data_IF_365133249465
#
_entry.id   IF_365133249465
#
_cell.length_a   1.000
_cell.length_b   1.000
_cell.length_c   1.000
_cell.angle_alpha   90.00
_cell.angle_beta   90.00
_cell.angle_gamma   90.00
#
_symmetry.space_group_name_H-M   'P 1'
#
loop_
_entity.id
_entity.type
_entity.pdbx_description
1 polymer ?
#
# COMPACT_ATOMS: atom_id res chain seq x y z
N UNK A 1 18.86 -12.68 1.80
CA UNK A 1 17.28 -12.88 1.43
C UNK A 1 16.72 -11.72 1.92
N UNK A 2 17.09 -10.69 2.38
CA UNK A 2 16.26 -9.71 3.07
C UNK A 2 16.05 -8.34 2.39
N UNK A 3 16.35 -8.10 1.12
CA UNK A 3 16.37 -7.58 0.35
C UNK A 3 15.00 -6.31 -0.52
N UNK A 4 14.60 -7.09 -0.39
CA UNK A 4 12.96 -6.92 -1.42
C UNK A 4 11.80 -6.66 -0.46
N UNK A 5 11.56 -7.29 0.73
CA UNK A 5 10.47 -7.16 1.00
C UNK A 5 10.44 -5.47 2.01
N UNK A 6 11.87 -5.20 2.23
CA UNK A 6 11.85 -3.70 3.37
C UNK A 6 12.28 -2.68 2.50
N UNK A 7 11.92 -2.55 1.66
CA UNK A 7 12.32 -1.31 0.40
C UNK A 7 10.79 -0.99 0.19
N UNK A 8 9.62 -2.02 -0.50
CA UNK A 8 8.35 -1.22 -0.90
C UNK A 8 7.60 -0.95 0.45
N UNK A 9 8.00 -1.79 1.98
CA UNK A 9 7.70 -1.63 2.88
C UNK A 9 7.91 -0.06 3.49
N UNK A 10 9.46 0.20 3.30
CA UNK A 10 9.90 1.80 3.59
C UNK A 10 9.00 2.64 2.60
N UNK A 11 9.35 2.18 1.65
CA UNK A 11 8.43 3.42 0.50
C UNK A 11 7.14 3.60 0.75
N UNK A 12 6.20 2.67 0.54
CA UNK A 12 5.00 2.96 1.71
C UNK A 12 4.46 3.48 2.71
N UNK A 13 5.49 3.46 3.72
CA UNK A 13 5.96 4.01 5.62
C UNK A 13 6.08 5.58 4.94
N UNK A 14 7.01 5.82 3.81
CA UNK A 14 7.63 7.34 3.69
C UNK A 14 6.08 7.83 2.74
N UNK A 15 6.15 7.39 2.01
CA UNK A 15 4.33 7.76 1.46
C UNK A 15 2.87 8.15 1.82
N UNK A 16 2.48 7.31 3.08
CA UNK A 16 1.88 7.48 4.35
C UNK A 16 2.38 8.53 5.16
N UNK A 17 3.78 8.54 5.55
CA UNK A 17 4.08 9.58 6.29
C UNK A 17 3.78 11.05 5.62
N UNK A 18 4.30 11.27 4.30
CA UNK A 18 4.34 12.28 3.74
C UNK A 18 2.52 13.04 3.80
N UNK A 19 1.82 12.05 3.57
CA UNK A 19 0.57 11.90 3.68
C UNK A 19 -0.45 12.34 5.02
N UNK A 20 0.55 12.36 6.21
CA UNK A 20 0.21 12.44 7.57
C UNK A 20 -0.86 11.34 7.43
N UNK A 21 -0.83 9.98 7.59
CA UNK A 21 -1.82 8.79 7.18
C UNK A 21 -0.75 7.96 8.38
N UNK A 22 -1.51 6.87 8.66
CA UNK A 22 -0.74 5.71 8.85
C UNK A 22 -1.82 4.65 8.32
N UNK A 23 -1.10 3.42 8.30
CA UNK A 23 -1.70 2.48 7.61
C UNK A 23 -2.69 1.44 9.23
N UNK A 24 -3.65 1.13 8.44
CA UNK A 24 -4.83 0.13 9.37
C UNK A 24 -4.29 -1.22 9.48
N UNK A 25 -4.77 -1.03 11.56
CA UNK A 25 -4.92 -2.39 11.95
C UNK A 25 -5.36 -3.44 11.31
N UNK A 26 -6.07 -3.28 10.40
CA UNK A 26 -7.15 -4.30 9.28
C UNK A 26 -5.89 -5.17 7.88
N UNK A 27 -4.90 -3.94 7.49
CA UNK A 27 -3.38 -4.90 7.00
C UNK A 27 -2.56 -4.74 7.23
N UNK A 28 -2.19 -4.07 8.24
CA UNK A 28 -0.86 -3.64 9.29
C UNK A 28 -0.66 -4.54 10.72
N UNK A 29 -1.11 -5.51 10.25
CA UNK A 29 -1.19 -6.39 11.95
C UNK A 29 0.00 -6.55 12.59
N UNK A 30 0.21 -6.36 13.75
CA UNK A 30 1.79 -6.55 14.37
C UNK A 30 3.13 -5.92 13.83
N UNK A 31 2.57 -4.73 12.04
CA UNK A 31 3.47 -4.12 11.87
C UNK A 31 4.29 -5.00 10.38
N UNK A 32 3.13 -5.56 10.12
CA UNK A 32 3.60 -6.50 8.92
C UNK A 32 2.07 -5.56 7.83
N UNK A 33 2.87 -4.70 6.98
CA UNK A 33 1.99 -4.38 5.90
C UNK A 33 1.44 -5.15 5.05
N UNK A 34 1.75 -6.30 4.88
CA UNK A 34 1.20 -7.49 3.39
C UNK A 34 0.26 -8.26 4.68
N UNK A 35 -0.05 -8.29 5.88
CA UNK A 35 -1.00 -9.14 6.41
C UNK A 35 -2.55 -8.83 6.57
N UNK A 36 -3.66 -9.35 7.23
CA UNK A 36 -4.91 -9.64 7.34
C UNK A 36 -5.72 -9.50 5.91
N UNK A 37 -5.99 -8.46 5.80
CA UNK A 37 -6.97 -7.73 4.45
C UNK A 37 -6.06 -7.94 3.03
N UNK A 38 -4.82 -7.21 3.71
CA UNK A 38 -4.45 -7.12 2.33
C UNK A 38 -3.90 -8.51 1.47
N UNK A 39 -3.83 -9.27 1.95
CA UNK A 39 -3.60 -10.64 1.64
C UNK A 39 -4.82 -11.05 1.39
N UNK A 40 -6.15 -10.86 1.79
CA UNK A 40 -7.81 -11.38 1.70
C UNK A 40 -8.25 -11.57 0.30
N UNK A 41 -7.83 -12.67 -0.17
CA UNK A 41 -8.34 -12.63 -1.84
C UNK A 41 -9.94 -11.67 -2.12
N UNK A 42 -10.72 -11.44 -1.33
CA UNK A 42 -11.83 -10.47 -1.77
C UNK A 42 -11.32 -9.63 -2.49
N UNK A 43 -12.46 -8.91 -3.21
CA UNK A 43 -11.71 -7.54 -3.84
C UNK A 43 -11.69 -6.50 -2.67
N UNK A 44 -11.04 -5.37 -3.09
CA UNK A 44 -10.78 -4.09 -2.20
C UNK A 44 -12.16 -3.60 -2.36
N UNK A 45 -13.10 -3.85 -3.13
CA UNK A 45 -14.06 -2.88 -3.13
C UNK A 45 -15.17 -3.63 -2.14
N UNK A 46 -15.19 -4.56 -1.64
CA UNK A 46 -16.01 -5.09 -0.45
C UNK A 46 -15.07 -4.85 1.05
N UNK A 47 -13.84 -3.76 0.56
CA UNK A 47 -13.54 -2.87 2.13
C UNK A 47 -13.74 -1.50 1.74
N UNK A 48 -15.21 -0.78 1.49
CA UNK A 48 -14.99 0.61 1.23
C UNK A 48 -14.51 1.77 2.22
N UNK A 49 -14.62 1.43 3.50
CA UNK A 49 -14.24 1.88 4.56
C UNK A 49 -12.61 1.78 5.19
N UNK A 50 -11.76 0.99 3.88
CA UNK A 50 -10.46 0.80 4.62
C UNK A 50 -9.77 1.45 3.40
N UNK A 51 -8.95 2.49 4.28
CA UNK A 51 -8.22 3.86 3.47
C UNK A 51 -7.56 5.02 4.11
N UNK A 52 -6.07 4.48 4.02
CA UNK A 52 -5.72 3.91 2.59
C UNK A 52 -5.83 3.08 3.16
N UNK A 53 -5.72 1.60 1.77
CA UNK A 53 -5.36 0.31 1.67
C UNK A 53 -4.92 -0.35 1.21
N UNK A 54 -4.18 -1.35 1.08
CA UNK A 54 -3.42 -1.74 -0.30
C UNK A 54 -3.79 -3.32 -0.17
N UNK A 55 -3.59 -3.95 -1.54
CA UNK A 55 -3.47 -5.39 -1.90
C UNK A 55 -1.72 -6.35 -2.22
N UNK A 56 -1.57 -7.22 -1.53
CA UNK A 56 -0.18 -7.46 -2.11
C UNK A 56 -0.72 -9.01 -2.46
N UNK A 57 0.32 -9.30 -3.46
CA UNK A 57 0.64 -10.83 -3.84
C UNK A 57 1.53 -11.08 -3.01
N UNK A 58 1.18 -12.48 -2.35
CA UNK A 58 1.83 -13.52 -1.41
C UNK A 58 2.44 -14.64 -2.12
N UNK A 59 2.22 -14.59 -3.77
CA UNK A 59 2.25 -16.05 -4.67
C UNK A 59 3.85 -15.97 -5.06
N UNK A 60 4.82 -15.15 -4.61
CA UNK A 60 6.20 -15.28 -5.11
C UNK A 60 7.18 -15.87 -4.33
N UNK A 61 8.39 -16.81 -4.66
CA UNK A 61 9.12 -17.51 -3.75
C UNK A 61 8.56 -18.77 -3.26
N UNK A 62 7.75 -19.04 -3.52
CA UNK A 62 6.55 -20.32 -2.55
C UNK A 62 6.04 -19.65 -1.38
N UNK A 63 5.81 -18.50 -1.84
CA UNK A 63 4.76 -17.55 -0.51
C UNK A 63 5.42 -17.20 0.47
N UNK A 64 6.29 -17.03 -0.23
CA UNK A 64 7.45 -15.90 1.23
C UNK A 64 7.68 -14.64 1.21
N UNK A 65 7.40 -14.61 -0.47
CA UNK A 65 7.46 -12.78 -1.04
C UNK A 65 6.47 -12.17 -1.35
N UNK A 66 5.81 -11.37 -0.10
CA UNK A 66 4.61 -10.57 -0.48
C UNK A 66 5.03 -9.25 -1.73
N UNK A 67 4.18 -8.63 -2.48
CA UNK A 67 4.53 -7.55 -3.08
C UNK A 67 2.75 -6.76 -3.09
N UNK A 68 3.06 -5.44 -2.97
CA UNK A 68 2.06 -4.22 -2.96
C UNK A 68 1.56 -4.40 -4.39
N UNK A 69 0.71 -4.94 -4.72
CA UNK A 69 0.20 -5.05 -6.24
C UNK A 69 -0.98 -3.75 -6.34
N UNK A 70 -1.89 -3.07 -5.27
CA UNK A 70 -2.76 -2.25 -5.45
C UNK A 70 -2.47 -1.12 -3.97
N UNK A 71 -2.57 0.09 -4.26
CA UNK A 71 -2.82 1.04 -3.64
C UNK A 71 -4.15 2.27 -3.80
N UNK A 72 -4.71 2.18 -2.50
CA UNK A 72 -6.28 2.92 -2.75
C UNK A 72 -5.54 4.16 -1.82
N UNK A 73 -5.75 5.59 -2.16
CA UNK A 73 -5.58 6.85 -1.32
C UNK A 73 -6.35 7.49 -1.90
N UNK A 74 -8.11 7.25 -1.31
CA UNK A 74 -9.04 8.31 -1.97
C UNK A 74 -9.36 9.14 -0.81
N UNK A 75 -9.61 10.77 -1.37
CA UNK A 75 -10.17 11.77 -0.38
C UNK A 75 -9.19 11.89 1.36
N UNK A 76 -8.17 11.58 0.74
CA UNK A 76 -7.31 12.28 1.85
C UNK A 76 -6.85 12.97 2.32
N UNK A 77 -7.63 14.03 1.47
CA UNK A 77 -7.31 15.67 1.50
C UNK A 77 -5.96 15.94 2.27
N UNK A 78 -5.20 15.38 1.07
CA UNK A 78 -3.50 15.85 0.80
C UNK A 78 -3.25 16.46 0.00
N UNK A 79 -2.58 17.22 0.15
CA UNK A 79 -2.22 18.95 -1.49
C UNK A 79 -0.57 18.65 -1.35
N UNK A 80 -0.19 17.96 -2.51
CA UNK A 80 1.31 18.16 -2.95
C UNK A 80 1.35 17.17 -3.98
N UNK A 81 2.89 16.94 -4.10
CA UNK A 81 3.03 16.05 -5.27
C UNK A 81 3.06 14.76 -5.30
N UNK A 82 2.86 14.19 -6.42
CA UNK A 82 3.08 12.40 -6.08
C UNK A 82 4.28 11.89 -5.61
N UNK A 83 3.97 11.21 -4.78
CA UNK A 83 5.75 10.83 -4.32
C UNK A 83 6.34 10.05 -4.55
N UNK A 84 7.58 10.24 -5.03
CA UNK A 84 8.55 9.45 -6.08
C UNK A 84 8.94 8.44 -5.48
N UNK A 85 8.59 7.85 -4.23
CA UNK A 85 8.86 6.77 -3.40
C UNK A 85 7.38 5.71 -4.25
N UNK A 86 6.68 5.99 -5.13
CA UNK A 86 5.55 5.11 -5.42
C UNK A 86 6.62 4.13 -6.58
N UNK A 87 7.98 4.73 -7.09
CA UNK A 87 8.22 3.89 -8.20
C UNK A 87 9.26 2.55 -7.41
N UNK A 88 9.11 2.51 -6.24
CA UNK A 88 9.59 1.42 -5.17
C UNK A 88 8.97 0.53 -4.99
N UNK A 89 7.34 0.53 -5.17
CA UNK A 89 6.31 -0.32 -5.34
C UNK A 89 6.61 -0.92 -6.88
N UNK A 90 7.49 -1.87 -6.94
CA UNK A 90 8.10 -2.01 -8.64
C UNK A 90 6.88 -2.94 -8.89
N UNK A 91 5.75 -3.32 -8.30
CA UNK A 91 4.88 -4.61 -8.55
C UNK A 91 3.59 -3.81 -8.36
N UNK A 92 3.27 -2.05 -8.37
CA UNK A 92 1.82 -1.90 -8.35
C UNK A 92 1.48 -2.14 -9.63
N UNK A 93 0.21 -2.64 -9.88
CA UNK A 93 -0.72 -2.40 -11.21
C UNK A 93 -1.92 -1.58 -10.50
N UNK A 94 -2.49 -1.34 -9.94
CA UNK A 94 -3.37 -0.65 -9.60
C UNK A 94 -3.32 0.67 -8.76
N UNK A 95 -2.98 2.23 -8.94
CA UNK A 95 -2.98 2.59 -7.71
C UNK A 95 -4.64 3.96 -8.45
N UNK A 96 -5.28 3.61 -7.15
CA UNK A 96 -6.63 4.04 -7.37
C UNK A 96 -6.68 5.33 -6.21
N UNK A 97 -6.99 6.56 -6.61
CA UNK A 97 -6.84 7.64 -6.18
C UNK A 97 -7.62 9.07 -7.00
N UNK A 98 -8.59 9.33 -6.16
CA UNK A 98 -9.26 10.90 -6.41
C UNK A 98 -8.36 11.92 -5.22
N UNK A 99 -7.55 12.65 -5.67
CA UNK A 99 -6.84 13.56 -5.09
C UNK A 99 -6.40 14.49 -5.91
N UNK A 100 -6.72 15.38 -5.74
CA UNK A 100 -6.25 16.65 -6.76
C UNK A 100 -4.47 16.83 -6.43
N UNK A 101 -3.79 17.00 -7.22
CA UNK A 101 -2.60 16.84 -7.61
C UNK A 101 -2.17 17.89 -8.16
N UNK A 102 -1.95 19.03 -7.76
CA UNK A 102 -1.73 20.08 -7.80
C UNK A 102 -0.19 20.10 -8.18
N UNK A 103 0.28 20.35 -9.50
CA UNK A 103 1.77 20.62 -10.00
C UNK A 103 2.51 21.58 -9.38
#
# INVERSE_FOLDING_TARGET
>A
MESLINHAAAALNTILGRWGKKASPEWNISGELCSGFATDKTDWDYYPNINPFIKCDCTDSNNTLCHITRLRVTNLNVVGQIPTELQNLTHLVDLYGIQDFSS
#
